data_IF_239010596310
#
_entry.id   IF_239010596310
#
_cell.length_a   1.000
_cell.length_b   1.000
_cell.length_c   1.000
_cell.angle_alpha   90.00
_cell.angle_beta   90.00
_cell.angle_gamma   90.00
#
_symmetry.space_group_name_H-M   'P 1'
#
loop_
_entity.id
_entity.type
_entity.pdbx_description
1 polymer ?
#
# COMPACT_ATOMS: atom_id res chain seq x y z
N UNK A 1 13.68 -11.12 14.62
CA UNK A 1 13.99 -9.56 14.16
C UNK A 1 12.73 -8.84 15.09
N UNK A 2 13.45 -7.87 15.39
CA UNK A 2 12.36 -6.79 15.67
C UNK A 2 12.40 -5.75 15.37
N UNK A 3 11.02 -4.81 15.54
CA UNK A 3 11.07 -3.49 14.55
C UNK A 3 11.92 -2.40 15.92
N UNK A 4 12.66 -1.86 15.56
CA UNK A 4 12.96 -0.47 16.56
C UNK A 4 11.67 0.48 17.24
N UNK A 5 11.60 1.17 17.96
CA UNK A 5 10.92 2.21 18.13
C UNK A 5 10.43 3.18 17.79
N UNK A 6 9.38 3.22 17.57
CA UNK A 6 9.30 5.06 15.92
C UNK A 6 9.57 4.57 14.73
N UNK A 7 9.61 3.33 14.64
CA UNK A 7 10.28 2.58 13.32
C UNK A 7 9.09 1.66 12.23
N UNK A 8 8.92 1.45 11.15
CA UNK A 8 7.74 0.72 10.43
C UNK A 8 8.70 -0.28 9.62
N UNK A 9 7.79 -1.61 9.71
CA UNK A 9 8.41 -2.74 8.89
C UNK A 9 7.37 -2.21 7.41
N UNK A 10 7.62 -2.25 6.28
CA UNK A 10 6.28 -1.52 5.19
C UNK A 10 6.79 -3.14 4.26
N UNK A 11 5.96 -3.45 4.01
CA UNK A 11 5.50 -4.85 2.83
C UNK A 11 5.14 -4.42 1.89
N UNK A 12 5.08 -4.42 0.51
CA UNK A 12 3.86 -4.36 -0.70
C UNK A 12 2.99 -5.64 -0.52
N UNK A 13 2.24 -5.84 -1.03
CA UNK A 13 1.26 -6.93 -1.18
C UNK A 13 1.49 -8.04 -2.76
N UNK A 14 2.62 -7.22 -3.52
CA UNK A 14 3.34 -8.19 -3.92
C UNK A 14 4.31 -8.42 -4.09
N UNK A 15 4.63 -9.35 -3.16
CA UNK A 15 5.71 -9.72 -2.55
C UNK A 15 6.92 -10.11 -3.29
N UNK A 16 6.75 -11.07 -4.07
CA UNK A 16 8.10 -11.33 -5.32
C UNK A 16 8.81 -10.13 -5.98
N UNK A 17 7.53 -9.04 -6.13
CA UNK A 17 8.00 -7.66 -6.72
C UNK A 17 7.94 -6.84 -5.92
N UNK A 18 8.20 -6.03 -5.33
CA UNK A 18 8.03 -5.09 -3.92
C UNK A 18 9.41 -5.17 -3.41
N UNK A 19 10.39 -3.91 -3.58
CA UNK A 19 11.84 -3.46 -2.96
C UNK A 19 10.76 -2.68 -1.56
N UNK A 20 10.34 -3.24 -0.67
CA UNK A 20 10.51 -3.16 0.61
C UNK A 20 11.22 -3.10 2.11
N UNK A 21 10.91 -3.07 2.93
CA UNK A 21 11.64 -3.29 4.09
C UNK A 21 13.02 -4.79 4.34
N UNK A 22 12.37 -5.54 3.42
CA UNK A 22 13.52 -6.73 3.34
C UNK A 22 14.91 -6.25 2.72
N UNK A 23 14.53 -5.24 1.86
CA UNK A 23 15.62 -4.43 1.41
C UNK A 23 16.22 -3.56 1.44
N UNK A 24 15.84 -2.30 2.19
CA UNK A 24 16.18 -1.34 2.51
C UNK A 24 15.64 -0.98 3.79
N UNK A 25 15.27 -1.62 5.27
CA UNK A 25 15.46 -1.71 6.42
C UNK A 25 13.75 -0.41 6.64
N UNK A 26 13.58 -0.48 8.36
CA UNK A 26 12.85 0.07 8.79
C UNK A 26 12.45 1.60 8.06
N UNK A 27 11.58 2.18 8.61
CA UNK A 27 10.89 3.82 8.10
C UNK A 27 10.58 3.89 9.06
N UNK A 28 11.34 5.60 9.31
CA UNK A 28 10.78 6.22 10.85
C UNK A 28 9.53 6.71 10.76
N UNK A 29 8.74 6.98 11.76
CA UNK A 29 7.52 7.50 11.77
C UNK A 29 7.33 8.62 10.92
N UNK A 30 8.52 9.49 11.10
CA UNK A 30 8.16 11.34 10.86
C UNK A 30 8.20 10.57 8.85
N UNK A 31 8.58 10.16 8.62
CA UNK A 31 8.54 9.61 7.05
C UNK A 31 7.05 9.43 6.23
N UNK A 32 6.05 8.79 6.98
CA UNK A 32 5.06 8.45 7.16
C UNK A 32 3.53 9.68 7.19
N UNK A 33 3.33 9.87 5.56
CA UNK A 33 2.52 11.09 6.07
C UNK A 33 0.79 11.06 6.02
N UNK A 34 0.87 9.55 6.01
CA UNK A 34 -1.05 9.58 6.51
C UNK A 34 -1.23 7.80 5.86
N UNK A 35 -2.63 7.19 5.74
CA UNK A 35 -3.06 5.74 5.46
C UNK A 35 -4.18 6.24 4.30
N UNK A 36 -3.91 5.33 3.70
CA UNK A 36 -4.75 5.10 2.07
C UNK A 36 -5.84 4.21 2.47
N UNK A 37 -7.03 4.98 2.48
CA UNK A 37 -8.67 3.87 2.69
C UNK A 37 -9.29 3.67 1.37
N UNK A 38 -8.81 4.14 0.79
CA UNK A 38 -10.08 4.15 -0.75
C UNK A 38 -9.10 4.51 -2.11
N UNK A 39 -9.75 3.72 -3.33
CA UNK A 39 -9.36 4.42 -4.30
C UNK A 39 -10.26 5.44 -4.87
N UNK A 40 -9.37 6.19 -5.33
CA UNK A 40 -10.01 7.58 -5.65
C UNK A 40 -9.92 7.75 -7.59
N UNK A 41 -9.07 6.98 -7.73
CA UNK A 41 -9.00 6.80 -9.34
C UNK A 41 -8.01 5.53 -9.43
N UNK A 42 -8.66 5.17 -11.08
CA UNK A 42 -8.08 3.61 -11.59
C UNK A 42 -8.41 3.79 -13.47
N UNK A 43 -7.24 3.60 -13.82
CA UNK A 43 -7.25 3.31 -15.37
C UNK A 43 -6.25 2.13 -15.54
N UNK A 44 -7.33 1.79 -17.05
CA UNK A 44 -6.67 0.31 -17.53
C UNK A 44 -5.72 0.71 -18.58
N UNK A 45 -4.34 0.43 -18.39
CA UNK A 45 -3.40 0.11 -19.45
C UNK A 45 -3.55 -0.39 -20.58
N UNK A 46 -3.72 -1.22 -20.16
CA UNK A 46 -4.15 -2.98 -21.56
C UNK A 46 -5.58 -2.21 -22.49
N UNK A 47 -6.46 -1.14 -22.07
CA UNK A 47 -7.27 -0.77 -22.83
C UNK A 47 -7.32 0.59 -23.04
N UNK A 48 -6.46 0.81 -23.42
CA UNK A 48 -6.38 2.50 -23.90
C UNK A 48 -6.79 3.28 -22.55
N UNK A 49 -5.88 3.10 -21.40
CA UNK A 49 -6.20 4.11 -20.35
C UNK A 49 -7.88 4.09 -20.12
N UNK A 50 -8.89 3.25 -20.18
CA UNK A 50 -10.44 3.38 -19.85
C UNK A 50 -10.29 3.53 -18.13
N UNK A 51 -11.34 4.63 -17.43
CA UNK A 51 -11.44 4.27 -16.55
C UNK A 51 -12.05 2.71 -15.89
N UNK A 52 -11.53 2.45 -14.55
CA UNK A 52 -12.37 1.21 -13.91
C UNK A 52 -13.39 1.81 -12.66
N UNK A 53 -14.28 2.37 -13.13
CA UNK A 53 -15.65 2.65 -12.80
C UNK A 53 -16.10 2.15 -11.48
N UNK A 54 -15.66 0.91 -11.53
CA UNK A 54 -15.86 -0.29 -10.46
C UNK A 54 -15.59 0.12 -9.71
N UNK A 55 -13.86 0.40 -9.74
CA UNK A 55 -12.66 0.35 -8.24
C UNK A 55 -12.99 1.58 -7.22
N UNK A 56 -14.01 3.10 -8.08
CA UNK A 56 -13.86 3.83 -7.68
C UNK A 56 -14.55 3.73 -6.10
N UNK A 57 -14.22 4.14 -5.27
CA UNK A 57 -14.77 4.46 -3.69
C UNK A 57 -14.50 2.98 -2.96
N UNK A 58 -14.01 1.94 -3.44
CA UNK A 58 -13.22 0.16 -2.59
C UNK A 58 -13.01 1.22 -1.23
N UNK A 59 -13.06 0.08 -0.41
CA UNK A 59 -11.75 -0.17 0.70
C UNK A 59 -10.76 -0.73 0.67
N UNK A 60 -9.51 -0.18 0.47
CA UNK A 60 -8.58 -1.19 0.81
C UNK A 60 -8.19 -1.51 2.21
N UNK A 61 -8.78 -1.20 2.87
CA UNK A 61 -8.38 -1.75 4.18
C UNK A 61 -10.02 -3.08 4.69
N UNK A 62 -9.76 -4.28 3.85
CA UNK A 62 -10.24 -5.36 4.95
C UNK A 62 -9.54 -5.19 6.32
N UNK A 63 -10.31 -4.47 7.22
CA UNK A 63 -9.67 -4.90 8.74
C UNK A 63 -10.38 -6.01 8.85
N UNK A 64 -9.52 -7.78 8.86
CA UNK A 64 -9.88 -8.57 9.27
C UNK A 64 -10.30 -8.17 10.89
N UNK A 65 -12.09 -8.01 10.98
CA UNK A 65 -12.27 -8.30 12.20
C UNK A 65 -11.79 -8.94 13.07
N UNK A 66 -10.47 -9.12 13.64
CA UNK A 66 -10.59 -9.93 15.43
C UNK A 66 -10.29 -8.94 16.41
#
# INVERSE_FOLDING_TARGET
MTVPAGEYLMLGDNRDDSADSRYFGFFPREELMGRTRRVAFSLDPDHFYKPRFDRFGTRLDAVATR
#
